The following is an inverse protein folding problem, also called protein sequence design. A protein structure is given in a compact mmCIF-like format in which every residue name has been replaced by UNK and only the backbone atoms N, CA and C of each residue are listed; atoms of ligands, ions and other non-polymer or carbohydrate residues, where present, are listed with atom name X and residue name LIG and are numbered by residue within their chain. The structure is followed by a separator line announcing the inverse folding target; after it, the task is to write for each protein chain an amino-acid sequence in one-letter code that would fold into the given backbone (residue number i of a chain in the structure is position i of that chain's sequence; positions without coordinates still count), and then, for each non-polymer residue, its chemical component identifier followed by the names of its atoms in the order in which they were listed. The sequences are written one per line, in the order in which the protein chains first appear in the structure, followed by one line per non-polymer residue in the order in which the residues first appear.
data_IF_750763342735
#
_entry.id   IF_750763342735
#
_cell.length_a   1.000
_cell.length_b   1.000
_cell.length_c   1.000
_cell.angle_alpha   90.00
_cell.angle_beta   90.00
_cell.angle_gamma   90.00
#
_symmetry.space_group_name_H-M   'P 1'
#
loop_
_entity.id
_entity.type
_entity.pdbx_description
1 polymer ?
#
# COMPACT_ATOMS: atom_id res chain seq x y z
N UNK A 1 14.29 -22.04 -12.49
CA UNK A 1 13.01 -21.86 -11.34
C UNK A 1 13.86 -21.77 -10.06
N UNK A 2 14.42 -22.87 -9.08
CA UNK A 2 15.29 -22.50 -7.94
C UNK A 2 16.15 -21.44 -8.02
N UNK A 3 17.11 -21.42 -8.86
CA UNK A 3 18.10 -20.61 -8.84
C UNK A 3 17.30 -19.15 -9.09
N UNK A 4 16.83 -19.03 -9.49
CA UNK A 4 15.76 -17.90 -9.89
C UNK A 4 15.28 -17.27 -8.41
N UNK A 5 14.70 -17.93 -7.42
CA UNK A 5 14.12 -18.07 -6.24
C UNK A 5 15.29 -17.36 -4.99
N UNK A 6 16.11 -18.23 -5.32
CA UNK A 6 16.76 -18.39 -4.17
C UNK A 6 17.81 -16.96 -4.63
N UNK A 7 18.08 -16.44 -5.61
CA UNK A 7 19.26 -14.74 -6.32
C UNK A 7 17.89 -13.93 -5.37
N UNK A 8 16.55 -14.03 -5.46
CA UNK A 8 15.40 -13.00 -5.25
C UNK A 8 15.23 -13.12 -3.94
N UNK A 9 15.48 -13.91 -3.33
CA UNK A 9 15.00 -14.24 -1.67
C UNK A 9 16.81 -13.41 -0.99
N UNK A 10 17.81 -13.73 -1.50
CA UNK A 10 18.98 -13.07 -1.00
C UNK A 10 19.39 -11.80 -1.35
N UNK A 11 18.69 -11.31 -3.08
CA UNK A 11 18.74 -9.77 -3.01
C UNK A 11 17.37 -9.31 -1.73
N UNK A 12 16.22 -9.80 -1.17
CA UNK A 12 15.51 -9.15 -0.77
C UNK A 12 16.38 -9.03 0.86
N UNK A 13 17.23 -9.99 1.51
CA UNK A 13 17.82 -10.36 2.68
C UNK A 13 18.51 -8.70 3.06
N UNK A 14 19.56 -8.48 1.71
CA UNK A 14 20.84 -7.29 1.36
C UNK A 14 19.76 -6.07 1.39
N UNK A 15 18.44 -5.84 0.77
CA UNK A 15 17.58 -4.74 0.86
C UNK A 15 17.25 -4.40 2.51
N UNK A 16 16.52 -5.70 3.14
CA UNK A 16 16.34 -5.72 4.56
C UNK A 16 17.07 -5.37 5.36
N UNK A 17 18.66 -5.56 5.37
CA UNK A 17 19.85 -5.16 6.09
C UNK A 17 19.78 -3.87 5.85
N UNK A 18 20.04 -3.41 4.76
CA UNK A 18 19.87 -2.03 4.44
C UNK A 18 18.57 -1.22 5.19
N UNK A 19 17.61 -1.29 4.63
CA UNK A 19 16.45 -0.54 5.50
C UNK A 19 16.66 -0.74 6.93
N UNK A 20 17.32 -2.05 7.29
CA UNK A 20 17.15 -2.21 8.87
C UNK A 20 18.49 -1.37 9.16
N UNK A 21 19.49 -0.77 8.63
CA UNK A 21 20.30 0.11 9.14
C UNK A 21 19.52 1.47 8.85
N UNK A 22 19.98 1.58 7.92
CA UNK A 22 19.48 2.94 8.01
C UNK A 22 18.05 3.13 9.05
N UNK A 23 16.56 2.78 8.81
CA UNK A 23 16.02 3.01 10.07
C UNK A 23 16.36 2.73 11.71
N UNK A 24 17.44 2.06 11.71
CA UNK A 24 17.88 2.31 13.11
C UNK A 24 19.11 3.49 13.04
N UNK A 25 19.47 4.01 11.89
CA UNK A 25 20.91 5.35 11.74
C UNK A 25 19.44 6.87 11.95
N UNK A 26 18.41 6.44 11.32
CA UNK A 26 17.60 7.22 11.58
C UNK A 26 17.31 8.08 12.86
N UNK A 27 17.55 7.20 14.02
CA UNK A 27 17.06 7.85 15.43
C UNK A 27 18.06 8.34 15.79
N UNK A 28 19.83 8.35 15.22
CA UNK A 28 20.81 9.24 15.94
C UNK A 28 20.59 10.12 15.14
N UNK A 29 19.43 10.24 14.16
CA UNK A 29 19.92 11.70 13.09
C UNK A 29 18.98 12.60 13.34
N UNK A 30 17.71 11.74 14.50
CA UNK A 30 16.70 12.53 14.58
C UNK A 30 17.58 13.85 15.57
N UNK A 31 17.24 15.16 15.59
CA UNK A 31 17.52 16.26 16.67
C UNK A 31 16.95 15.71 17.68
N UNK A 32 17.43 16.03 19.27
CA UNK A 32 16.49 15.62 20.30
C UNK A 32 16.96 14.37 21.03
N UNK A 33 17.26 14.15 22.23
CA UNK A 33 17.57 13.52 23.20
C UNK A 33 16.41 12.42 23.19
N UNK A 34 15.92 11.16 22.82
CA UNK A 34 14.72 10.29 23.52
C UNK A 34 14.75 10.21 24.88
N UNK A 35 15.81 10.35 25.79
CA UNK A 35 15.73 10.10 27.08
C UNK A 35 15.31 10.80 27.48
N UNK A 36 15.31 12.27 27.10
CA UNK A 36 14.66 13.77 27.80
C UNK A 36 13.59 13.49 27.18
N UNK A 37 12.91 13.73 25.90
CA UNK A 37 11.22 13.69 25.50
C UNK A 37 10.82 12.36 26.61
N UNK A 38 10.94 11.43 27.05
CA UNK A 38 10.26 10.61 27.74
C UNK A 38 10.68 11.04 29.23
N UNK A 39 11.21 11.79 30.01
CA UNK A 39 11.51 12.07 30.84
C UNK A 39 10.14 13.08 31.12
N UNK A 40 10.09 14.28 30.32
CA UNK A 40 9.55 15.03 30.07
C UNK A 40 9.80 16.67 30.78
N UNK A 41 9.56 17.58 30.28
CA UNK A 41 9.96 18.88 30.63
C UNK A 41 9.95 19.28 32.36
N UNK A 42 9.47 18.48 33.39
CA UNK A 42 9.67 18.71 34.40
C UNK A 42 11.27 17.80 35.33
N UNK A 43 11.68 16.79 33.98
CA UNK A 43 12.27 15.45 34.49
C UNK A 43 13.86 16.15 34.87
N UNK A 44 14.55 15.73 36.07
CA UNK A 44 15.71 16.65 36.35
C UNK A 44 17.07 15.73 35.33
N UNK A 45 18.28 16.02 35.63
CA UNK A 45 18.90 15.62 34.82
C UNK A 45 19.34 13.98 35.83
N UNK A 46 19.42 13.82 36.33
CA UNK A 46 19.02 12.08 37.12
C UNK A 46 18.01 11.21 36.58
N UNK A 47 17.07 11.92 36.26
CA UNK A 47 16.03 10.70 35.61
C UNK A 47 16.25 10.92 34.02
N UNK A 48 16.38 11.75 33.18
CA UNK A 48 17.02 11.54 32.27
C UNK A 48 18.29 10.48 31.99
N UNK A 49 19.18 10.56 33.17
CA UNK A 49 20.49 9.84 32.68
C UNK A 49 19.88 8.37 33.13
N UNK A 50 19.09 7.91 34.28
CA UNK A 50 18.40 6.75 34.51
C UNK A 50 17.71 6.01 33.05
N UNK A 51 16.80 6.79 32.59
CA UNK A 51 15.88 6.34 30.97
C UNK A 51 17.46 6.71 30.07
N UNK A 52 18.18 6.80 29.74
CA UNK A 52 19.13 6.71 29.12
C UNK A 52 19.88 5.33 29.01
N UNK A 53 19.94 5.43 30.26
CA UNK A 53 20.95 3.49 30.73
C UNK A 53 19.71 2.30 30.48
N UNK A 54 18.21 2.70 31.08
CA UNK A 54 17.64 1.63 30.96
C UNK A 54 17.12 1.70 29.38
N UNK A 55 17.31 2.65 28.46
CA UNK A 55 17.20 2.05 27.21
C UNK A 55 18.12 1.49 26.35
N UNK A 56 19.66 1.70 26.97
CA UNK A 56 20.70 1.51 26.52
C UNK A 56 21.34 2.40 25.72
N UNK A 57 20.97 3.61 25.47
CA UNK A 57 21.01 5.21 24.77
C UNK A 57 23.03 5.56 24.87
N UNK A 58 23.36 4.84 26.08
CA UNK A 58 24.79 5.01 26.64
C UNK A 58 25.93 3.98 25.60
N UNK A 59 25.37 2.90 25.01
CA UNK A 59 26.17 2.30 24.51
C UNK A 59 26.19 2.54 22.96
N UNK A 60 27.68 2.58 22.74
CA UNK A 60 27.87 2.42 21.34
C UNK A 60 27.20 2.15 19.95
N UNK A 61 27.02 2.69 18.96
CA UNK A 61 26.06 2.37 18.02
C UNK A 61 25.79 0.91 17.34
N UNK A 62 27.10 0.58 16.92
CA UNK A 62 27.41 -1.09 16.39
C UNK A 62 26.44 -2.15 17.40
N UNK A 63 27.29 -2.12 18.53
CA UNK A 63 26.70 -2.79 19.64
C UNK A 63 24.71 -2.85 20.24
N UNK A 64 24.62 -1.66 19.96
CA UNK A 64 23.00 -1.41 20.09
C UNK A 64 22.66 -2.03 18.82
N UNK A 65 22.95 -1.59 17.56
CA UNK A 65 22.70 -2.39 15.83
C UNK A 65 22.39 -3.39 16.24
N UNK A 66 23.51 -3.87 16.56
CA UNK A 66 23.87 -5.74 16.43
C UNK A 66 22.56 -6.48 17.39
N UNK A 67 22.50 -6.14 18.66
CA UNK A 67 21.55 -6.47 19.99
C UNK A 67 20.13 -6.24 19.40
N UNK A 68 19.73 -5.25 18.60
CA UNK A 68 18.55 -5.14 18.24
C UNK A 68 18.18 -5.53 16.54
N UNK A 69 19.13 -6.43 15.54
CA UNK A 69 19.20 -6.90 15.02
C UNK A 69 18.65 -8.29 15.27
N UNK A 70 19.16 -8.71 16.23
CA UNK A 70 19.27 -10.08 17.42
C UNK A 70 18.21 -10.31 17.72
N UNK A 71 17.49 -9.13 18.24
CA UNK A 71 16.10 -9.48 18.87
C UNK A 71 15.12 -9.11 17.10
N UNK A 72 15.11 -9.12 16.35
CA UNK A 72 14.46 -8.75 14.94
C UNK A 72 14.48 -9.93 14.64
N UNK A 73 15.56 -10.76 14.50
CA UNK A 73 16.02 -12.24 13.83
C UNK A 73 14.97 -13.10 14.87
N UNK A 74 14.77 -12.66 16.33
CA UNK A 74 13.81 -13.68 16.89
C UNK A 74 12.43 -13.14 17.26
N UNK A 75 11.85 -11.95 16.28
CA UNK A 75 10.65 -11.84 16.00
C UNK A 75 10.23 -10.36 16.81
N UNK A 76 11.92 -10.34 18.01
CA UNK A 76 10.99 -8.82 18.49
C UNK A 76 11.04 -7.42 17.93
N UNK A 77 10.22 -7.12 17.67
CA UNK A 77 10.16 -5.55 17.43
C UNK A 77 10.28 -4.48 18.48
N UNK A 78 10.78 -4.78 19.84
CA UNK A 78 10.94 -4.15 20.89
C UNK A 78 9.30 -3.36 21.35
N UNK A 79 9.38 -2.83 22.77
CA UNK A 79 8.32 -2.53 23.19
C UNK A 79 8.09 -0.80 23.15
N UNK A 80 6.80 -0.35 22.50
CA UNK A 80 6.14 0.78 22.62
C UNK A 80 7.04 2.01 23.90
N UNK A 81 6.96 2.92 23.58
CA UNK A 81 7.57 3.86 24.83
C UNK A 81 6.87 3.91 26.03
N UNK A 82 5.28 4.47 25.21
CA UNK A 82 4.51 5.12 25.70
C UNK A 82 3.44 4.03 26.07
N UNK A 83 3.05 3.02 25.46
CA UNK A 83 2.29 2.47 25.92
C UNK A 83 2.86 1.10 26.57
N UNK A 84 3.94 0.51 26.26
CA UNK A 84 4.63 -0.48 26.92
C UNK A 84 3.76 -1.79 26.83
N UNK A 85 3.73 -1.67 25.52
CA UNK A 85 3.29 -2.74 24.65
C UNK A 85 4.08 -3.44 23.98
N UNK A 86 4.28 -4.26 23.47
CA UNK A 86 4.99 -5.06 22.43
C UNK A 86 4.35 -4.24 21.26
N UNK A 87 5.56 -4.23 20.05
CA UNK A 87 5.09 -3.86 19.08
C UNK A 87 4.35 -4.39 17.82
N UNK A 88 4.74 -5.98 18.10
CA UNK A 88 4.27 -6.46 17.12
C UNK A 88 2.68 -7.34 17.73
N UNK A 89 2.10 -6.68 19.01
CA UNK A 89 0.98 -6.92 19.40
C UNK A 89 0.24 -5.69 18.86
N UNK A 90 0.36 -4.63 19.14
CA UNK A 90 0.42 -2.97 18.01
C UNK A 90 -0.07 -2.92 16.80
N UNK A 91 0.79 -3.75 16.21
CA UNK A 91 0.67 -3.91 14.19
C UNK A 91 -0.36 -5.30 14.69
N UNK A 92 -0.57 -6.07 15.10
CA UNK A 92 -0.83 -7.57 14.80
C UNK A 92 -2.51 -6.97 15.04
N UNK A 93 -3.42 -6.17 16.21
CA UNK A 93 -4.65 -5.63 16.34
C UNK A 93 -4.96 -4.81 15.15
N UNK A 94 -3.73 -4.14 14.54
CA UNK A 94 -3.97 -3.05 13.43
C UNK A 94 -4.09 -3.21 11.60
N UNK A 95 -3.57 -4.78 11.55
CA UNK A 95 -3.36 -5.32 10.33
C UNK A 95 -4.78 -5.33 9.99
N UNK A 96 -5.51 -5.93 10.22
CA UNK A 96 -6.89 -5.96 9.56
C UNK A 96 -7.70 -4.79 8.99
N UNK A 97 -7.76 -3.65 9.56
CA UNK A 97 -8.45 -2.94 9.30
C UNK A 97 -7.44 -1.69 7.78
N UNK A 98 -6.08 -2.11 7.45
CA UNK A 98 -5.68 -1.50 6.89
C UNK A 98 -5.00 -2.39 5.48
N UNK A 99 -5.11 -4.16 5.82
CA UNK A 99 -5.34 -5.10 4.72
C UNK A 99 -6.98 -4.92 4.05
N UNK A 100 -7.88 -4.80 4.88
CA UNK A 100 -9.05 -4.57 4.48
C UNK A 100 -9.49 -3.78 3.42
N UNK A 101 -9.16 -2.75 3.56
CA UNK A 101 -8.81 -1.41 3.25
C UNK A 101 -8.63 -1.41 2.08
N UNK A 102 -6.59 -2.18 2.21
CA UNK A 102 -6.00 -2.48 0.71
C UNK A 102 -7.01 -3.11 -0.39
N UNK A 103 -7.27 -3.91 0.20
CA UNK A 103 -8.19 -5.27 -0.61
C UNK A 103 -9.29 -4.49 -1.36
N UNK A 104 -10.24 -4.27 -0.39
CA UNK A 104 -11.45 -2.96 -1.28
C UNK A 104 -10.85 -2.36 -2.31
N UNK A 105 -10.33 -1.50 -1.63
CA UNK A 105 -9.57 -0.32 -2.73
C UNK A 105 -9.03 -1.12 -3.76
N UNK A 106 -8.13 -2.32 -3.76
CA UNK A 106 -8.11 -2.61 -5.08
C UNK A 106 -8.95 -3.36 -5.87
N UNK A 107 -9.88 -3.93 -5.10
CA UNK A 107 -11.22 -4.59 -6.12
C UNK A 107 -11.60 -3.72 -6.89
N UNK A 108 -11.82 -2.58 -5.73
CA UNK A 108 -12.99 -1.92 -6.73
C UNK A 108 -12.22 -0.58 -8.17
N UNK A 109 -10.86 -0.98 -7.59
CA UNK A 109 -9.71 0.17 -8.58
C UNK A 109 -9.75 -0.93 -9.91
N UNK A 110 -9.68 -1.83 -9.72
CA UNK A 110 -9.51 -3.33 -10.67
C UNK A 110 -10.89 -3.07 -11.69
N UNK A 111 -12.15 -3.42 -11.04
CA UNK A 111 -13.36 -3.73 -11.28
C UNK A 111 -13.72 -2.36 -11.96
N UNK A 112 -13.37 -1.20 -11.91
CA UNK A 112 -13.96 -0.11 -12.91
C UNK A 112 -12.63 0.24 -13.68
N UNK A 113 -11.47 0.64 -13.08
CA UNK A 113 -10.46 0.60 -13.79
C UNK A 113 -10.04 0.19 -15.43
N UNK A 114 -9.82 -1.13 -15.39
CA UNK A 114 -9.64 -2.35 -16.05
C UNK A 114 -11.04 -2.06 -17.31
N UNK A 115 -12.15 -2.25 -17.12
CA UNK A 115 -13.01 -1.93 -18.04
C UNK A 115 -13.41 -0.49 -18.98
N UNK A 116 -13.04 0.21 -17.75
CA UNK A 116 -13.02 1.74 -18.35
C UNK A 116 -11.70 1.65 -19.73
N UNK A 117 -10.43 1.64 -18.85
CA UNK A 117 -8.77 1.44 -20.23
C UNK A 117 -9.49 0.71 -21.25
N UNK A 118 -10.27 -0.71 -21.62
CA UNK A 118 -10.89 -1.29 -22.38
C UNK A 118 -11.44 -0.64 -23.45
N UNK A 119 -12.45 0.21 -22.78
CA UNK A 119 -13.75 0.63 -23.76
C UNK A 119 -13.21 1.59 -24.03
N UNK A 120 -12.47 2.46 -23.34
CA UNK A 120 -11.63 3.89 -24.04
C UNK A 120 -10.65 3.16 -25.20
N UNK A 121 -9.90 2.12 -24.79
CA UNK A 121 -9.29 1.69 -26.41
C UNK A 121 -10.17 1.18 -27.43
N UNK A 122 -11.17 0.68 -27.33
CA UNK A 122 -11.92 -0.22 -28.22
C UNK A 122 -12.83 1.27 -28.98
N UNK A 123 -12.56 2.30 -28.44
CA UNK A 123 -13.77 3.29 -28.35
C UNK A 123 -12.32 4.85 -28.81
N UNK A 124 -11.44 4.32 -29.26
CA UNK A 124 -10.18 5.43 -29.49
C UNK A 124 -10.37 6.38 -30.16
N UNK A 125 -10.65 7.58 -29.89
CA UNK A 125 -10.41 9.21 -30.74
C UNK A 125 -11.74 9.65 -30.37
N UNK A 126 -13.10 8.58 -29.75
CA UNK A 126 -14.42 8.77 -29.82
C UNK A 126 -14.53 10.21 -28.28
N UNK A 127 -15.64 10.56 -27.88
CA UNK A 127 -15.64 11.35 -26.61
C UNK A 127 -15.42 10.07 -25.80
N UNK A 128 -16.38 8.83 -25.49
CA UNK A 128 -15.90 7.52 -24.57
C UNK A 128 -14.24 7.82 -24.48
N UNK A 129 -13.56 7.43 -25.14
CA UNK A 129 -12.35 7.78 -24.81
C UNK A 129 -11.88 9.06 -24.20
N UNK A 130 -12.04 10.27 -24.45
CA UNK A 130 -11.86 11.54 -24.25
C UNK A 130 -12.28 11.62 -23.03
N UNK A 131 -13.80 11.28 -22.36
CA UNK A 131 -14.07 11.28 -20.61
C UNK A 131 -13.64 10.49 -19.97
N UNK A 132 -12.95 9.54 -20.40
CA UNK A 132 -12.06 8.19 -19.53
C UNK A 132 -10.56 9.07 -19.35
N UNK A 133 -10.12 9.57 -19.89
CA UNK A 133 -8.80 9.80 -20.30
C UNK A 133 -8.75 11.58 -19.34
N UNK A 134 -10.29 12.33 -19.38
CA UNK A 134 -10.40 13.31 -18.63
C UNK A 134 -10.77 12.88 -16.84
N UNK A 135 -11.18 11.86 -16.92
CA UNK A 135 -11.53 11.28 -15.59
C UNK A 135 -10.22 10.96 -15.18
N UNK A 136 -9.41 10.42 -15.69
CA UNK A 136 -7.76 9.62 -14.87
C UNK A 136 -6.79 10.96 -14.94
N UNK A 137 -7.13 12.13 -15.65
CA UNK A 137 -6.16 13.34 -15.26
C UNK A 137 -6.91 14.27 -13.82
N UNK A 138 -8.00 14.41 -13.97
CA UNK A 138 -8.71 14.81 -12.66
C UNK A 138 -8.48 13.67 -11.12
N UNK A 139 -8.80 12.69 -11.59
CA UNK A 139 -8.35 11.44 -10.64
C UNK A 139 -6.73 11.80 -10.06
N UNK A 140 -5.95 12.12 -10.75
CA UNK A 140 -4.91 12.44 -10.46
C UNK A 140 -4.52 13.99 -9.88
N UNK A 141 -5.47 14.80 -9.68
CA UNK A 141 -5.12 15.98 -9.40
C UNK A 141 -5.53 16.19 -8.44
N UNK A 142 -6.69 15.93 -8.01
CA UNK A 142 -7.13 16.17 -6.86
C UNK A 142 -6.88 14.79 -5.42
N UNK A 143 -6.05 15.98 -4.76
CA UNK A 143 -5.36 15.21 -3.41
C UNK A 143 -6.92 14.09 -2.57
N UNK A 144 -6.42 13.00 -2.34
CA UNK A 144 -7.10 12.21 -1.68
C UNK A 144 -8.15 12.64 -0.25
N UNK A 145 -7.28 13.45 0.33
CA UNK A 145 -7.81 13.48 1.51
C UNK A 145 -8.94 15.00 1.03
N UNK A 146 -8.52 15.37 0.63
CA UNK A 146 -10.50 16.24 -0.51
C UNK A 146 -11.12 15.96 -0.97
N UNK A 147 -10.95 14.73 -1.80
CA UNK A 147 -11.65 13.93 -2.60
C UNK A 147 -12.45 12.75 -1.10
N UNK A 148 -11.94 12.62 -0.05
CA UNK A 148 -12.51 12.53 1.02
C UNK A 148 -13.55 12.86 1.48
N UNK A 149 -12.91 14.29 1.86
CA UNK A 149 -14.13 15.25 2.85
C UNK A 149 -15.29 15.02 1.44
N UNK A 150 -14.82 15.87 0.23
CA UNK A 150 -16.27 15.48 -0.38
C UNK A 150 -17.04 14.34 -0.38
N UNK A 151 -16.67 13.50 -0.34
CA UNK A 151 -17.40 12.32 -0.29
C UNK A 151 -18.22 11.95 0.77
N UNK A 152 -17.79 12.25 2.37
CA UNK A 152 -17.78 12.22 3.67
C UNK A 152 -19.21 13.55 3.77
N UNK A 153 -19.17 14.68 2.87
CA UNK A 153 -19.80 15.73 2.66
C UNK A 153 -21.06 15.25 1.94
N UNK A 154 -20.75 15.00 1.20
CA UNK A 154 -22.16 14.20 0.43
C UNK A 154 -22.94 13.39 0.91
N UNK A 155 -22.54 12.03 0.67
CA UNK A 155 -22.70 10.57 1.13
C UNK A 155 -23.43 10.44 2.43
N UNK A 156 -21.88 10.88 3.44
CA UNK A 156 -22.63 10.69 5.17
C UNK A 156 -23.30 11.89 5.96
N UNK A 157 -22.64 12.84 5.60
CA UNK A 157 -23.43 14.45 6.25
C UNK A 157 -25.27 14.85 5.15
N UNK A 158 -24.59 14.88 4.06
CA UNK A 158 -25.88 15.11 3.11
C UNK A 158 -27.53 14.14 2.70
N UNK A 159 -26.50 13.09 2.63
CA UNK A 159 -27.65 11.56 2.15
C UNK A 159 -27.71 10.80 3.28
N UNK A 160 -26.99 11.05 4.21
CA UNK A 160 -26.79 9.99 5.07
C UNK A 160 -26.91 8.36 4.96
N UNK A 161 -26.53 8.03 3.74
CA UNK A 161 -26.31 6.55 3.30
C UNK A 161 -25.22 5.70 3.92
N UNK A 162 -24.12 6.47 4.10
CA UNK A 162 -22.86 5.78 4.57
C UNK A 162 -22.34 6.38 6.35
N UNK A 163 -21.25 5.61 6.77
CA UNK A 163 -21.08 6.34 8.42
C UNK A 163 -20.12 7.46 7.88
N UNK A 164 -19.98 8.11 8.75
CA UNK A 164 -18.85 9.65 8.57
C UNK A 164 -17.46 8.77 8.65
N UNK A 165 -16.90 7.77 10.09
CA UNK A 165 -15.82 7.69 10.39
C UNK A 165 -16.20 6.47 11.10
N UNK A 166 -14.77 5.74 11.41
CA UNK A 166 -15.00 4.19 12.12
C UNK A 166 -14.37 3.18 11.11
N UNK A 167 -14.39 2.38 12.06
CA UNK A 167 -14.37 0.63 11.17
C UNK A 167 -14.99 -0.07 12.05
N UNK A 168 -15.59 -1.30 11.27
CA UNK A 168 -16.17 -2.32 12.00
C UNK A 168 -15.45 -3.82 11.88
N UNK A 169 -15.44 -4.53 12.55
CA UNK A 169 -14.73 -6.00 12.33
C UNK A 169 -15.33 -6.68 11.16
N UNK A 170 -15.10 -7.28 10.30
CA UNK A 170 -15.60 -8.64 9.94
C UNK A 170 -16.44 -9.39 10.58
N UNK A 171 -16.00 -9.95 11.84
CA UNK A 171 -16.68 -10.46 12.51
C UNK A 171 -17.97 -10.03 13.05
N UNK A 172 -18.12 -8.68 13.29
CA UNK A 172 -19.25 -7.80 13.48
C UNK A 172 -20.53 -8.15 12.66
N UNK A 173 -20.55 -8.23 11.12
CA UNK A 173 -21.05 -8.57 10.07
C UNK A 173 -21.02 -8.00 8.76
N UNK A 174 -20.40 -8.66 7.60
CA UNK A 174 -20.28 -7.96 6.17
C UNK A 174 -20.95 -6.99 6.02
N UNK A 175 -22.05 -6.66 5.94
CA UNK A 175 -22.19 -5.54 5.66
C UNK A 175 -22.05 -4.35 6.20
N UNK A 176 -22.31 -4.30 7.54
CA UNK A 176 -21.29 -3.06 8.55
C UNK A 176 -19.53 -3.49 8.36
N UNK A 177 -19.19 -3.76 8.25
CA UNK A 177 -17.79 -3.66 8.24
C UNK A 177 -17.87 -3.06 6.71
N UNK A 178 -18.53 -3.82 5.66
CA UNK A 178 -18.69 -2.81 4.00
C UNK A 178 -18.76 -1.63 3.99
N UNK A 179 -19.83 -1.12 4.63
CA UNK A 179 -20.25 -0.04 5.25
C UNK A 179 -19.63 1.38 5.58
N UNK A 180 -17.93 1.08 5.79
CA UNK A 180 -17.24 1.44 6.69
C UNK A 180 -16.10 1.62 5.64
N UNK A 181 -15.84 0.74 4.54
CA UNK A 181 -14.99 0.31 3.80
C UNK A 181 -15.05 1.37 2.53
N UNK A 182 -16.07 1.68 1.80
CA UNK A 182 -16.90 2.26 0.24
C UNK A 182 -16.25 3.48 0.08
N UNK A 183 -16.32 4.62 0.87
CA UNK A 183 -16.16 5.63 1.05
C UNK A 183 -14.50 5.62 1.00
N UNK A 184 -13.63 5.25 1.76
CA UNK A 184 -11.94 5.08 2.04
C UNK A 184 -11.94 4.53 0.53
N UNK A 185 -12.44 3.27 0.37
CA UNK A 185 -12.02 2.24 -0.81
C UNK A 185 -12.00 3.15 -2.25
N UNK A 186 -13.30 4.15 -2.20
CA UNK A 186 -13.40 5.04 -3.24
C UNK A 186 -12.30 6.25 -3.67
N UNK A 187 -12.17 6.72 -2.05
CA UNK A 187 -11.24 8.43 -2.03
C UNK A 187 -9.98 7.86 -2.61
N UNK A 188 -9.88 6.84 -1.74
CA UNK A 188 -7.94 5.95 -1.77
C UNK A 188 -7.81 5.55 -3.35
N UNK A 189 -9.12 4.37 -3.71
CA UNK A 189 -8.98 3.80 -5.28
C UNK A 189 -8.74 4.68 -6.34
N UNK A 190 -9.00 6.35 -6.27
CA UNK A 190 -9.32 7.00 -7.48
C UNK A 190 -7.95 7.47 -7.92
N UNK A 191 -7.02 7.20 -7.37
CA UNK A 191 -5.59 7.69 -8.29
C UNK A 191 -5.52 6.45 -8.88
N UNK A 192 -5.46 5.23 -8.63
CA UNK A 192 -5.32 4.13 -8.81
C UNK A 192 -6.14 3.47 -10.04
N UNK A 193 -7.53 4.46 -9.75
CA UNK A 193 -8.53 4.10 -10.94
C UNK A 193 -7.71 4.61 -12.23
N UNK A 194 -7.27 5.94 -12.11
CA UNK A 194 -7.09 6.69 -13.01
C UNK A 194 -5.56 6.21 -13.38
N UNK A 195 -4.79 5.53 -13.12
CA UNK A 195 -3.51 4.87 -13.23
C UNK A 195 -3.80 3.35 -14.36
N UNK A 196 -4.40 2.56 -13.77
CA UNK A 196 -4.62 1.71 -14.48
C UNK A 196 -5.09 1.30 -15.53
N UNK A 197 -6.41 2.66 -15.78
CA UNK A 197 -7.53 2.76 -16.66
C UNK A 197 -6.56 3.38 -18.15
N UNK A 198 -5.37 4.32 -17.22
CA UNK A 198 -4.59 4.46 -18.44
C UNK A 198 -3.88 3.49 -19.01
N UNK A 199 -3.30 3.12 -18.07
CA UNK A 199 -2.11 2.06 -18.90
C UNK A 199 -2.78 0.89 -19.34
N UNK A 200 -4.31 0.34 -19.28
CA UNK A 200 -4.71 -0.68 -19.43
C UNK A 200 -5.04 -0.11 -21.33
N UNK A 201 -5.78 1.15 -21.25
CA UNK A 201 -6.21 1.73 -22.64
C UNK A 201 -4.65 1.14 -23.25
N UNK A 202 -3.62 1.82 -22.86
CA UNK A 202 -2.20 1.84 -23.66
C UNK A 202 -2.26 0.61 -24.14
N UNK A 203 -1.64 -0.64 -23.36
CA UNK A 203 -1.55 -1.88 -23.84
C UNK A 203 -2.62 -2.36 -24.73
N UNK A 204 -3.93 -1.72 -24.46
CA UNK A 204 -4.94 -2.50 -25.16
C UNK A 204 -4.70 -1.41 -26.96
N UNK A 205 -3.90 -0.99 -27.01
CA UNK A 205 -4.24 -0.33 -28.04
C UNK A 205 -3.24 -1.06 -28.51
N UNK A 206 -2.05 -0.99 -28.64
CA UNK A 206 -0.55 -1.66 -28.88
C UNK A 206 -0.93 -3.23 -29.32
N UNK A 207 -1.88 -3.99 -28.31
CA UNK A 207 -2.03 -5.06 -28.68
C UNK A 207 -3.23 -5.64 -29.53
N UNK A 208 -4.47 -4.14 -29.99
CA UNK A 208 -5.17 -4.29 -31.12
C UNK A 208 -4.87 -4.15 -32.26
N UNK A 209 -3.60 -3.27 -32.57
CA UNK A 209 -2.96 -3.03 -33.86
C UNK A 209 -1.73 -4.39 -34.43
N UNK A 210 -1.82 -5.24 -33.51
CA UNK A 210 -1.36 -6.33 -34.37
C UNK A 210 -2.19 -7.46 -35.16
N UNK A 211 -1.23 -8.08 -36.05
CA UNK A 211 -1.68 -8.69 -37.09
C UNK A 211 -2.83 -10.52 -36.77
N UNK A 212 -2.30 -10.67 -35.59
CA UNK A 212 -3.21 -11.65 -34.95
C UNK A 212 -4.66 -11.04 -34.61
N UNK A 213 -4.58 -10.29 -34.23
CA UNK A 213 -5.82 -9.32 -33.84
C UNK A 213 -6.63 -9.29 -35.08
N UNK A 214 -6.49 -8.88 -36.50
CA UNK A 214 -6.94 -8.31 -37.55
C UNK A 214 -7.44 -10.02 -38.11
N UNK A 215 -6.55 -10.71 -37.90
CA UNK A 215 -6.55 -12.26 -38.62
C UNK A 215 -7.94 -12.97 -38.04
N UNK A 216 -8.18 -12.32 -36.42
CA UNK A 216 -9.21 -12.79 -35.60
C UNK A 216 -10.52 -12.09 -36.26
N UNK A 217 -10.38 -10.83 -36.13
CA UNK A 217 -11.36 -10.39 -36.60
C UNK A 217 -11.83 -10.58 -38.57
N UNK A 218 -11.14 -10.71 -39.21
CA UNK A 218 -11.39 -11.71 -40.50
C UNK A 218 -11.76 -13.02 -40.36
N UNK A 219 -11.52 -13.90 -39.31
CA UNK A 219 -12.27 -15.16 -39.10
C UNK A 219 -13.72 -15.05 -38.44
N UNK A 220 -13.95 -13.52 -38.49
CA UNK A 220 -15.53 -13.40 -38.18
C UNK A 220 -15.84 -13.38 -36.43
N UNK A 221 -14.84 -13.38 -35.50
CA UNK A 221 -14.89 -13.52 -34.43
C UNK A 221 -15.82 -11.79 -33.65
N UNK A 222 -16.83 -12.68 -33.16
CA UNK A 222 -17.24 -11.07 -32.35
C UNK A 222 -16.65 -9.69 -31.95
N UNK A 223 -16.96 -8.92 -31.66
CA UNK A 223 -15.97 -7.62 -31.15
C UNK A 223 -15.64 -8.16 -29.79
N UNK A 224 -16.81 -8.38 -29.09
CA UNK A 224 -16.15 -8.41 -27.54
C UNK A 224 -15.15 -9.67 -27.44
N UNK A 225 -15.45 -11.12 -27.99
CA UNK A 225 -14.88 -11.77 -27.87
C UNK A 225 -13.28 -11.73 -28.30
N UNK A 226 -12.99 -10.88 -29.45
CA UNK A 226 -11.14 -10.11 -29.94
C UNK A 226 -11.19 -9.42 -28.69
N UNK A 227 -11.92 -8.58 -27.85
CA UNK A 227 -11.34 -7.45 -26.78
C UNK A 227 -10.93 -8.60 -25.61
N UNK A 228 -11.87 -9.31 -25.37
CA UNK A 228 -11.72 -9.96 -23.76
C UNK A 228 -10.93 -11.33 -24.00
N UNK A 229 -10.95 -12.09 -25.00
CA UNK A 229 -10.34 -13.42 -25.33
C UNK A 229 -8.63 -12.87 -26.17
N UNK A 230 -8.86 -12.10 -26.62
CA UNK A 230 -7.75 -12.25 -27.34
C UNK A 230 -6.84 -10.93 -26.97
N UNK A 231 -7.37 -9.73 -26.57
CA UNK A 231 -6.85 -8.64 -26.46
C UNK A 231 -6.17 -8.49 -24.97
N UNK A 232 -7.26 -8.39 -24.19
CA UNK A 232 -7.06 -7.91 -23.36
C UNK A 232 -6.01 -8.94 -22.35
N UNK A 233 -6.25 -10.67 -22.38
CA UNK A 233 -5.66 -12.05 -22.33
C UNK A 233 -3.79 -11.22 -22.90
N UNK A 234 -3.69 -10.74 -23.53
CA UNK A 234 -2.17 -10.35 -24.24
C UNK A 234 -2.19 -9.30 -23.30
N UNK A 235 -2.77 -8.39 -22.96
CA UNK A 235 -2.55 -7.07 -22.26
C UNK A 235 -2.58 -7.08 -20.86
N UNK A 236 -2.22 -8.17 -20.53
CA UNK A 236 -2.76 -8.68 -18.97
C UNK A 236 -0.87 -8.23 -18.34
N UNK A 237 0.18 -8.62 -18.95
CA UNK A 237 1.27 -8.74 -18.38
C UNK A 237 1.13 -7.27 -18.15
N UNK A 238 1.33 -5.60 -18.68
CA UNK A 238 1.54 -4.33 -18.40
C UNK A 238 0.67 -4.16 -17.32
N UNK A 239 -0.88 -4.72 -17.26
CA UNK A 239 -2.10 -4.75 -16.66
C UNK A 239 -1.34 -5.02 -14.81
N UNK A 240 -1.20 -6.25 -14.83
CA UNK A 240 -0.74 -6.95 -13.51
C UNK A 240 -0.16 -6.29 -12.85
N UNK A 241 1.39 -5.62 -13.91
CA UNK A 241 2.46 -4.63 -13.44
C UNK A 241 2.13 -3.81 -12.73
N UNK A 242 1.33 -2.81 -13.11
CA UNK A 242 0.67 -1.70 -12.31
C UNK A 242 -0.41 -1.61 -11.58
N UNK A 243 -0.97 -3.15 -10.99
CA UNK A 243 -2.02 -3.34 -9.98
C UNK A 243 -0.43 -3.82 -9.32
N UNK A 244 0.10 -4.64 -9.52
CA UNK A 244 1.51 -4.77 -8.27
C UNK A 244 1.81 -3.68 -7.80
N UNK A 245 2.09 -2.60 -8.60
CA UNK A 245 3.01 -1.43 -8.06
C UNK A 245 1.97 -0.91 -7.71
N UNK A 246 0.66 -0.55 -8.03
CA UNK A 246 -0.39 -0.08 -7.20
C UNK A 246 -0.61 -0.48 -5.82
N UNK A 247 -0.47 -1.98 -5.32
CA UNK A 247 -0.67 -2.50 -4.21
C UNK A 247 0.60 -1.88 -2.82
N UNK A 248 1.71 -1.42 -3.45
CA UNK A 248 2.91 -1.34 -2.77
C UNK A 248 2.63 0.65 -2.41
N UNK A 249 2.04 1.32 -3.62
CA UNK A 249 1.72 2.39 -3.90
C UNK A 249 0.28 2.85 -2.42
N UNK A 250 -0.51 1.58 -2.64
CA UNK A 250 -1.76 2.13 -1.60
C UNK A 250 -1.21 1.24 -0.13
N UNK A 251 -0.62 0.99 0.51
CA UNK A 251 -0.16 0.81 1.57
C UNK A 251 0.15 2.22 1.88
N UNK A 252 1.07 3.27 1.39
CA UNK A 252 1.41 4.69 1.38
C UNK A 252 0.20 5.24 2.05
N UNK A 253 -0.27 5.33 0.66
CA UNK A 253 -2.10 6.31 0.43
C UNK A 253 -2.60 5.55 1.66
N UNK A 254 -2.82 4.89 1.72
CA UNK A 254 -3.91 4.48 3.09
C UNK A 254 -3.30 4.93 4.59
N UNK A 255 -2.57 5.60 4.62
CA UNK A 255 -1.96 6.34 6.06
C UNK A 255 -3.00 7.71 5.55
N UNK A 256 -2.87 8.55 4.75
CA UNK A 256 -4.00 9.61 4.52
C UNK A 256 -5.45 9.36 5.08
N UNK A 257 -5.91 8.05 4.03
CA UNK A 257 -7.14 7.64 4.18
C UNK A 257 -7.57 6.89 5.65
N UNK A 258 -6.76 6.63 6.17
CA UNK A 258 -7.34 5.82 7.60
C UNK A 258 -7.56 7.12 8.43
N UNK A 259 -6.31 8.45 8.44
CA UNK A 259 -6.05 9.24 9.20
C UNK A 259 -7.87 9.71 9.05
N UNK A 260 -8.11 10.24 8.07
CA UNK A 260 -9.36 10.99 7.69
C UNK A 260 -10.70 10.18 8.04
N UNK A 261 -10.64 8.75 7.38
CA UNK A 261 -11.90 8.10 8.37
C UNK A 261 -11.71 7.53 9.35
N UNK A 262 -10.66 8.08 10.14
CA UNK A 262 -10.63 7.33 11.93
C UNK A 262 -10.45 6.06 11.86
N UNK A 263 -9.94 5.50 10.90
CA UNK A 263 -9.82 3.73 11.12
C UNK A 263 -8.80 3.47 11.39
N UNK A 264 -8.71 2.55 12.35
CA UNK A 264 -7.47 2.09 13.44
C UNK A 264 -6.69 1.41 12.81
N UNK A 265 -5.89 1.58 11.70
CA UNK A 265 -5.25 0.73 10.97
C UNK A 265 -3.50 1.29 11.18
N UNK A 266 -2.81 0.22 10.53
CA UNK A 266 -0.93 0.61 10.42
C UNK A 266 -0.51 2.13 10.09
N UNK A 267 -1.36 2.68 9.05
CA UNK A 267 -0.88 3.77 8.52
C UNK A 267 -1.13 5.46 9.94
N UNK A 268 -2.22 5.11 10.37
CA UNK A 268 -2.67 5.68 11.63
C UNK A 268 -1.78 5.28 12.86
N UNK A 269 -1.15 4.12 13.10
CA UNK A 269 -0.26 4.24 14.17
C UNK A 269 0.88 4.29 13.79
N UNK A 270 1.19 4.53 12.48
CA UNK A 270 2.30 5.47 11.95
C UNK A 270 2.61 6.64 12.54
N UNK A 271 1.27 7.33 12.14
CA UNK A 271 1.34 9.06 12.17
C UNK A 271 1.40 8.98 13.60
N UNK A 272 0.27 8.01 14.75
CA UNK A 272 0.42 8.72 15.73
C UNK A 272 2.00 8.08 16.50
N UNK A 273 2.98 7.33 15.88
CA UNK A 273 4.31 6.83 16.60
C UNK A 273 5.02 8.54 16.52
N UNK A 274 5.43 8.71 15.14
CA UNK A 274 5.52 9.40 14.96
C UNK A 274 5.04 10.88 15.52
N UNK A 275 4.69 11.81 15.72
CA UNK A 275 4.16 12.66 16.71
C UNK A 275 4.65 12.04 18.15
N UNK A 276 4.67 10.93 18.34
CA UNK A 276 4.64 10.97 19.80
C UNK A 276 6.40 10.94 20.00
N UNK A 277 6.95 10.30 18.32
CA UNK A 277 8.72 9.92 18.79
C UNK A 277 8.65 8.78 19.59
N UNK A 278 7.83 7.62 19.10
CA UNK A 278 7.90 6.05 19.80
C UNK A 278 8.78 5.38 19.02
N UNK A 279 10.11 5.31 18.82
CA UNK A 279 10.82 4.73 18.10
C UNK A 279 10.70 3.59 17.44
N UNK A 280 10.53 2.91 18.67
CA UNK A 280 10.35 0.84 18.49
C UNK A 280 8.97 0.77 17.43
N UNK A 281 7.83 1.29 17.54
CA UNK A 281 6.73 1.41 16.48
C UNK A 281 7.05 2.18 15.01
N UNK A 282 7.69 3.45 14.90
CA UNK A 282 8.17 3.62 13.71
C UNK A 282 9.13 2.71 12.83
N UNK A 283 10.20 1.87 13.87
CA UNK A 283 11.39 0.99 13.12
C UNK A 283 10.44 -0.03 12.89
N UNK A 284 9.54 -1.09 13.88
CA UNK A 284 8.82 -1.91 13.27
C UNK A 284 7.45 -2.26 12.41
N UNK A 285 7.31 -0.59 12.26
CA UNK A 285 6.40 -0.37 10.84
C UNK A 285 6.62 -0.29 9.84
N UNK A 286 8.12 0.62 9.32
CA UNK A 286 8.80 0.57 8.00
C UNK A 286 9.38 -0.67 8.04
N UNK A 287 10.05 -1.56 8.85
CA UNK A 287 10.75 -3.07 8.69
C UNK A 287 9.63 -3.89 7.73
N UNK A 288 7.86 -3.70 8.83
CA UNK A 288 7.36 -4.14 8.04
C UNK A 288 6.64 -4.40 7.11
N UNK A 289 6.77 -3.32 6.86
CA UNK A 289 5.85 -2.25 4.94
C UNK A 289 6.99 -2.23 4.13
N UNK A 290 8.37 -2.47 4.69
CA UNK A 290 9.51 -3.16 3.85
C UNK A 290 9.65 -4.42 3.44
N UNK A 291 8.96 -5.46 4.07
CA UNK A 291 9.15 -6.59 3.87
C UNK A 291 7.88 -7.29 3.01
N UNK A 292 6.86 -6.42 3.59
CA UNK A 292 5.44 -6.30 2.53
C UNK A 292 5.48 -6.18 1.06
N UNK A 293 5.93 -5.32 1.44
CA UNK A 293 6.78 -4.38 -0.30
C UNK A 293 7.59 -5.48 -1.11
N UNK A 294 8.35 -5.98 -0.53
CA UNK A 294 9.55 -6.99 -1.19
C UNK A 294 8.61 -8.08 -1.57
N UNK A 295 7.71 -8.37 -0.63
CA UNK A 295 6.79 -9.88 -0.96
C UNK A 295 5.77 -9.54 -2.01
N UNK A 296 5.28 -8.50 -1.78
CA UNK A 296 4.63 -7.92 -3.07
C UNK A 296 5.18 -7.73 -4.30
N UNK A 297 6.15 -7.46 -4.32
CA UNK A 297 6.81 -7.65 -5.73
C UNK A 297 7.69 -9.25 -6.13
N UNK A 298 8.04 -9.82 -5.06
CA UNK A 298 8.18 -11.12 -5.42
C UNK A 298 7.03 -11.94 -5.96
N UNK A 299 5.51 -11.16 -5.23
CA UNK A 299 4.40 -12.01 -6.18
C UNK A 299 4.13 -12.07 -7.28
N UNK A 300 4.47 -10.12 -7.98
CA UNK A 300 4.48 -9.81 -9.14
C UNK A 300 5.17 -10.22 -9.73
N UNK A 301 6.25 -10.78 -9.50
CA UNK A 301 7.35 -10.95 -10.48
C UNK A 301 7.45 -13.02 -10.90
N UNK A 302 6.12 -13.64 -9.65
CA UNK A 302 6.26 -14.81 -9.61
C UNK A 302 4.61 -14.89 -10.85
N UNK A 303 4.00 -13.95 -10.64
CA UNK A 303 2.79 -13.80 -11.54
C UNK A 303 2.70 -13.81 -12.73
N UNK A 304 3.99 -13.16 -13.59
CA UNK A 304 4.57 -13.13 -15.16
C UNK A 304 5.07 -14.72 -15.43
N UNK A 305 4.97 -15.38 -14.51
CA UNK A 305 5.25 -16.77 -14.99
C UNK A 305 3.98 -17.47 -15.63
N UNK A 306 3.05 -17.04 -15.21
CA UNK A 306 1.67 -17.67 -15.03
C UNK A 306 0.94 -16.82 -16.23
N UNK A 307 1.62 -15.78 -16.83
CA UNK A 307 0.78 -14.86 -17.71
C UNK A 307 1.56 -15.10 -19.07
N UNK A 308 2.98 -15.68 -19.09
CA UNK A 308 3.87 -15.37 -20.28
C UNK A 308 4.77 -16.45 -19.99
N UNK A 309 4.13 -17.46 -20.51
CA UNK A 309 5.13 -19.16 -20.67
C UNK A 309 6.23 -19.24 -21.09
N UNK A 310 6.44 -17.87 -22.13
CA UNK A 310 7.86 -17.89 -22.44
C UNK A 310 9.12 -16.92 -21.77
N UNK A 311 8.80 -17.01 -20.63
CA UNK A 311 9.73 -16.23 -20.07
C UNK A 311 10.64 -17.55 -18.72
N UNK A 312 11.17 -18.13 -19.34
CA UNK A 312 11.93 -19.20 -18.86
C UNK A 312 13.23 -18.62 -18.23
N UNK A 313 13.14 -18.76 -17.13
CA UNK A 313 14.80 -18.24 -16.58
C UNK A 313 15.30 -19.62 -16.20
#
# INVERSE_FOLDING_TARGET
MFAYVVRRLGATVVVMAVVAFVVFALLYLTPGDPAAILAGDAATSDDIQRIREKLGLDQPFLVRFGSWVWALAHGDLGTSIFTNLPVTQLIGQRIEPTVALTLCTLLVAVAVAVPLGVIAAAKAGTWADRTVMAFSVLGFSVPVFVLAYVLILTFSIGLDWLPVQGYRNLREGFWEWLRHLILPSIALGTVYMALIARITRAAMLDVLAQDYIRTAQAKGLAPGAVLVGHALKNAAVPIMTIVGIGIALLISGAIVTETVFAIPGIGRLTVDAILRRDYPIIQGVILMFSAVYVLINLAVDLSYMLFDPRIRY
#
